data_IF_701350286758
#
_entry.id   IF_701350286758
#
_cell.length_a   1.000
_cell.length_b   1.000
_cell.length_c   1.000
_cell.angle_alpha   90.00
_cell.angle_beta   90.00
_cell.angle_gamma   90.00
#
_symmetry.space_group_name_H-M   'P 1'
#
loop_
_entity.id
_entity.type
_entity.pdbx_description
1 polymer ?
#
# COMPACT_ATOMS: atom_id res chain seq x y z
N UNK A 1 -4.47 -5.11 14.86
CA UNK A 1 -2.93 -5.28 14.72
C UNK A 1 -2.33 -3.37 15.09
N UNK A 2 -2.60 -2.41 14.40
CA UNK A 2 -2.32 -1.26 14.77
C UNK A 2 -4.09 -0.14 14.93
N UNK A 3 -3.71 0.69 16.11
CA UNK A 3 -5.18 1.43 16.25
C UNK A 3 -4.65 2.81 16.79
N UNK A 4 -5.03 3.90 15.50
CA UNK A 4 -5.15 5.43 15.58
C UNK A 4 -6.37 6.10 16.02
N UNK A 5 -5.68 6.84 17.06
CA UNK A 5 -7.15 7.34 18.34
C UNK A 5 -7.04 9.03 17.96
N UNK A 6 -7.77 9.86 17.65
CA UNK A 6 -8.04 11.26 17.18
C UNK A 6 -6.67 11.44 16.70
N UNK A 7 -5.96 10.93 15.48
CA UNK A 7 -4.37 11.50 15.08
C UNK A 7 -4.65 12.86 13.95
N UNK A 8 -3.98 13.82 14.08
CA UNK A 8 -4.03 15.23 13.54
C UNK A 8 -2.78 15.22 13.36
N UNK A 9 -2.55 15.89 11.85
CA UNK A 9 -0.53 16.63 11.62
C UNK A 9 -1.10 17.73 10.71
N UNK A 10 -0.27 18.15 11.03
CA UNK A 10 -0.06 19.83 10.50
C UNK A 10 1.03 20.21 9.72
N UNK A 11 1.40 20.84 8.88
CA UNK A 11 2.64 21.46 8.45
C UNK A 11 2.16 22.89 7.87
N UNK A 12 3.00 23.72 8.97
CA UNK A 12 2.64 25.01 9.59
C UNK A 12 1.42 25.13 9.17
N UNK A 13 0.76 25.90 8.64
CA UNK A 13 -0.08 26.38 8.71
C UNK A 13 -1.58 25.68 7.94
N UNK A 14 -1.33 24.45 7.55
CA UNK A 14 -1.67 23.72 6.58
C UNK A 14 -1.95 22.30 7.53
N UNK A 15 -3.45 22.44 7.61
CA UNK A 15 -4.27 20.71 8.66
C UNK A 15 -4.44 19.96 7.58
N UNK A 16 -3.32 19.27 7.75
CA UNK A 16 -3.08 18.04 6.14
C UNK A 16 -4.65 16.66 7.14
N UNK A 17 -4.53 16.16 8.04
CA UNK A 17 -5.42 15.48 9.17
C UNK A 17 -5.71 15.86 10.09
N UNK A 18 -6.95 15.67 10.81
CA UNK A 18 -7.92 16.19 11.78
C UNK A 18 -8.54 14.80 12.38
N UNK A 19 -8.81 14.52 13.80
CA UNK A 19 -9.26 13.90 14.51
C UNK A 19 -9.09 12.37 13.57
N UNK A 20 -8.33 11.57 13.16
CA UNK A 20 -8.46 10.57 12.62
C UNK A 20 -8.04 8.98 13.34
N UNK A 21 -9.30 8.21 13.16
CA UNK A 21 -9.34 7.42 14.52
C UNK A 21 -10.12 6.45 13.69
N UNK A 22 -8.83 4.87 13.41
CA UNK A 22 -9.05 4.05 13.12
C UNK A 22 -8.35 2.79 13.36
N UNK A 23 -8.76 1.48 13.22
CA UNK A 23 -8.32 0.61 13.56
C UNK A 23 -7.38 -0.51 12.22
N UNK A 24 -6.52 -1.16 12.30
CA UNK A 24 -6.19 -1.94 11.38
C UNK A 24 -6.00 -3.03 11.87
N UNK A 25 -6.63 -4.19 11.63
CA UNK A 25 -6.38 -5.49 11.56
C UNK A 25 -5.61 -6.25 11.06
N UNK A 26 -4.47 -7.53 12.15
CA UNK A 26 -4.05 -8.24 11.29
C UNK A 26 -4.56 -9.11 9.60
N UNK A 27 -4.32 -9.29 8.63
CA UNK A 27 -4.61 -9.46 7.49
C UNK A 27 -5.64 -9.09 6.71
N UNK A 28 -5.78 -7.57 7.42
CA UNK A 28 -6.68 -6.87 6.58
C UNK A 28 -5.90 -6.27 5.41
N UNK A 29 -7.00 -6.26 4.41
CA UNK A 29 -6.57 -5.25 3.36
C UNK A 29 -7.19 -3.68 3.09
N UNK A 30 -6.54 -2.79 3.72
CA UNK A 30 -7.34 -1.37 3.29
C UNK A 30 -7.21 -0.17 2.38
N UNK A 31 -7.99 -0.06 2.00
CA UNK A 31 -8.03 0.94 1.02
C UNK A 31 -8.03 2.52 1.59
N UNK A 32 -7.58 3.70 1.36
CA UNK A 32 -7.86 4.51 2.09
C UNK A 32 -7.84 5.35 0.44
N UNK A 33 -9.42 6.20 0.48
CA UNK A 33 -9.74 6.26 -1.07
C UNK A 33 -9.90 7.87 -0.41
N UNK A 34 -9.88 9.28 -1.04
CA UNK A 34 -10.25 10.47 -0.91
C UNK A 34 -9.75 11.18 -1.95
N UNK A 35 -10.32 12.73 -2.49
CA UNK A 35 -9.65 13.22 -3.13
C UNK A 35 -8.22 13.86 -3.09
N UNK A 36 -7.34 13.82 -4.29
CA UNK A 36 -5.75 14.76 -3.97
C UNK A 36 -5.43 15.61 -3.44
N UNK A 37 -4.41 15.67 -2.31
CA UNK A 37 -4.37 16.49 -1.36
C UNK A 37 -5.06 16.17 -0.02
N UNK A 38 -5.69 15.21 0.29
CA UNK A 38 -6.67 15.11 1.44
C UNK A 38 -5.82 14.43 2.67
N UNK A 39 -4.41 14.31 2.46
CA UNK A 39 -3.76 13.78 3.61
C UNK A 39 -3.48 11.92 3.43
N UNK A 40 -4.10 11.06 2.60
CA UNK A 40 -3.67 9.67 2.66
C UNK A 40 -1.95 9.15 2.64
N UNK A 41 -1.37 10.18 1.66
CA UNK A 41 0.06 9.43 1.71
C UNK A 41 1.04 9.98 3.48
N UNK A 42 0.22 11.25 3.97
CA UNK A 42 0.44 11.81 5.29
C UNK A 42 0.05 10.43 6.13
N UNK A 43 -0.55 10.26 6.17
CA UNK A 43 -1.13 9.30 7.10
C UNK A 43 -0.35 7.82 6.87
N UNK A 44 0.17 7.39 5.66
CA UNK A 44 0.57 6.20 5.66
C UNK A 44 1.84 6.51 5.95
N UNK A 45 2.56 7.86 5.83
CA UNK A 45 3.56 8.07 6.40
C UNK A 45 4.09 7.78 8.30
N UNK A 46 2.95 8.59 8.79
CA UNK A 46 2.33 8.46 10.48
C UNK A 46 2.53 7.42 10.53
N UNK A 47 1.67 5.94 9.89
CA UNK A 47 2.16 4.75 9.96
C UNK A 47 2.78 3.83 9.68
N UNK A 48 4.25 4.12 9.02
CA UNK A 48 5.55 3.54 8.88
C UNK A 48 6.16 4.44 9.74
N UNK A 49 5.89 5.49 10.47
CA UNK A 49 6.53 5.91 11.99
C UNK A 49 7.74 6.83 10.96
N UNK A 50 7.33 7.35 9.57
CA UNK A 50 8.09 8.39 8.87
C UNK A 50 7.82 9.49 9.37
N UNK A 51 6.96 10.32 10.35
CA UNK A 51 6.26 11.00 10.57
C UNK A 51 5.69 11.10 11.80
N UNK A 52 5.57 11.92 12.71
CA UNK A 52 4.76 11.77 13.90
C UNK A 52 3.67 12.47 13.79
N UNK A 53 2.44 12.32 14.43
CA UNK A 53 1.08 12.66 14.32
C UNK A 53 1.49 14.31 16.09
N UNK A 54 0.82 15.28 15.38
CA UNK A 54 0.80 16.30 16.32
C UNK A 54 -0.17 16.39 17.71
N UNK A 55 -1.40 15.66 17.40
CA UNK A 55 -2.13 15.17 18.15
C UNK A 55 -2.79 13.33 17.69
N UNK A 56 -3.43 13.69 19.15
CA UNK A 56 -3.71 11.70 19.14
C UNK A 56 -2.37 10.93 18.96
N UNK A 57 -2.85 9.42 18.72
CA UNK A 57 -1.84 8.78 19.18
C UNK A 57 -1.73 7.55 18.16
N UNK A 58 -0.72 6.37 17.81
CA UNK A 58 -0.93 5.37 17.27
C UNK A 58 -0.54 4.79 18.03
N UNK A 59 -1.20 3.26 18.46
CA UNK A 59 -0.86 2.37 19.52
C UNK A 59 -0.77 0.95 18.15
N UNK A 60 0.18 0.15 18.32
CA UNK A 60 0.67 -1.06 18.42
C UNK A 60 0.34 -2.19 19.23
N UNK A 61 -0.55 -3.17 18.60
CA UNK A 61 -0.08 -4.41 19.79
C UNK A 61 0.49 -4.94 20.03
N UNK A 62 0.28 -4.88 21.83
CA UNK A 62 1.74 -5.96 22.31
C UNK A 62 2.44 -4.13 22.69
N UNK A 63 2.03 -3.10 22.52
CA UNK A 63 2.97 -1.86 22.77
C UNK A 63 4.12 -1.49 22.76
N UNK A 64 4.91 -1.99 21.32
CA UNK A 64 5.78 -1.99 20.67
C UNK A 64 5.44 -1.57 19.42
N UNK A 65 6.55 -0.42 19.33
CA UNK A 65 6.61 0.00 18.12
C UNK A 65 7.20 -1.24 17.07
N UNK A 66 7.14 -0.98 15.51
CA UNK A 66 7.48 -1.93 14.50
C UNK A 66 8.67 -1.84 14.56
N UNK A 67 9.57 -3.22 14.42
CA UNK A 67 11.05 -3.31 14.35
C UNK A 67 11.20 -3.23 12.79
N UNK A 68 12.52 -2.24 12.29
CA UNK A 68 12.88 -2.67 10.81
C UNK A 68 12.90 -3.99 10.06
N UNK A 69 12.18 -3.65 8.82
CA UNK A 69 11.91 -4.82 7.82
C UNK A 69 10.06 -5.50 8.41
N UNK A 70 10.25 -5.13 9.47
CA UNK A 70 8.47 -5.59 9.75
C UNK A 70 7.42 -4.93 8.99
N UNK A 71 7.75 -3.41 8.63
CA UNK A 71 6.75 -2.29 7.61
C UNK A 71 7.55 -2.42 6.34
N UNK A 72 7.06 -3.12 5.03
CA UNK A 72 6.93 -3.01 3.96
C UNK A 72 6.65 -1.20 3.40
N UNK A 73 7.51 -0.51 2.59
CA UNK A 73 6.66 0.68 1.93
C UNK A 73 7.04 0.56 0.20
N UNK A 74 5.83 0.43 -0.28
CA UNK A 74 5.37 0.96 -1.60
C UNK A 74 5.57 2.41 -2.08
N UNK A 75 6.26 3.31 -2.49
CA UNK A 75 5.48 4.60 -3.16
C UNK A 75 5.33 4.63 -4.28
N UNK A 76 4.54 5.67 -4.89
CA UNK A 76 4.11 6.32 -5.85
C UNK A 76 4.90 5.84 -7.14
N UNK A 77 6.47 6.58 -6.95
CA UNK A 77 7.72 5.90 -7.77
C UNK A 77 7.82 5.10 -7.13
N UNK A 78 8.61 4.09 -8.44
CA UNK A 78 9.31 2.84 -7.87
C UNK A 78 10.57 3.31 -7.12
N UNK A 79 10.96 4.27 -6.89
CA UNK A 79 12.71 4.72 -5.91
C UNK A 79 13.61 3.95 -5.85
N UNK A 80 13.63 3.02 -7.36
CA UNK A 80 15.19 2.27 -7.39
C UNK A 80 15.78 2.81 -7.37
N UNK A 81 17.12 2.27 -7.13
CA UNK A 81 18.49 2.86 -7.06
C UNK A 81 19.18 2.48 -8.43
N UNK A 82 19.59 3.34 -9.14
CA UNK A 82 19.19 3.77 -10.95
C UNK A 82 20.75 3.28 -11.07
N UNK A 83 21.80 2.77 -10.39
CA UNK A 83 22.93 2.85 -10.31
C UNK A 83 23.21 0.76 -10.11
N UNK A 84 21.99 -0.04 -9.36
CA UNK A 84 22.02 -1.28 -8.89
C UNK A 84 21.14 -1.89 -10.02
N UNK A 85 20.93 -3.36 -9.95
CA UNK A 85 20.36 -4.33 -10.82
C UNK A 85 19.23 -4.29 -10.36
N UNK A 86 18.36 -5.23 -10.27
CA UNK A 86 17.27 -5.87 -9.71
C UNK A 86 16.82 -6.29 -8.68
N UNK A 87 17.75 -7.37 -8.30
CA UNK A 87 18.13 -8.59 -7.65
C UNK A 87 18.89 -7.18 -6.36
N UNK A 88 19.79 -6.20 -6.86
CA UNK A 88 20.50 -5.63 -5.98
C UNK A 88 19.70 -4.51 -5.24
N UNK A 89 18.47 -4.07 -6.16
CA UNK A 89 17.36 -3.52 -5.43
C UNK A 89 16.66 -4.23 -4.44
N UNK A 90 16.51 -5.12 -4.79
CA UNK A 90 15.49 -6.22 -3.93
C UNK A 90 16.33 -6.65 -2.43
N UNK A 91 17.53 -6.83 -2.86
CA UNK A 91 18.52 -7.29 -1.64
C UNK A 91 18.79 -6.35 -0.75
N UNK A 92 18.69 -4.88 -1.20
CA UNK A 92 19.04 -3.39 -0.19
C UNK A 92 18.35 -3.77 1.43
N UNK A 93 16.81 -4.09 1.28
CA UNK A 93 16.14 -4.34 2.68
C UNK A 93 17.53 -5.03 3.73
N UNK A 94 17.46 -6.38 3.14
CA UNK A 94 18.31 -7.29 4.24
C UNK A 94 19.96 -7.08 4.15
N UNK A 95 20.14 -6.24 3.30
CA UNK A 95 21.86 -5.65 3.31
C UNK A 95 21.67 -4.95 4.70
N UNK A 96 20.75 -4.36 4.88
CA UNK A 96 20.51 -3.18 5.63
C UNK A 96 20.21 -3.65 7.17
N UNK A 97 19.66 -4.87 7.11
CA UNK A 97 19.51 -6.11 8.08
C UNK A 97 20.82 -6.99 8.23
N UNK A 98 21.76 -6.19 8.30
CA UNK A 98 22.79 -7.15 8.43
C UNK A 98 23.14 -8.60 7.51
N UNK A 99 22.35 -8.86 6.62
CA UNK A 99 21.78 -10.17 6.23
C UNK A 99 23.33 -10.42 4.85
N UNK A 100 24.38 -11.52 5.06
CA UNK A 100 25.56 -11.54 4.24
C UNK A 100 24.33 -12.09 2.85
N UNK A 101 24.98 -11.51 1.79
CA UNK A 101 24.61 -11.80 0.73
C UNK A 101 24.45 -12.98 -0.06
N UNK A 102 25.33 -14.11 -0.08
CA UNK A 102 24.64 -15.54 -0.05
C UNK A 102 23.72 -16.28 1.07
N UNK A 103 23.27 -15.62 2.02
CA UNK A 103 22.31 -15.94 2.71
C UNK A 103 21.03 -15.31 2.32
N UNK A 104 21.01 -13.77 1.57
CA UNK A 104 20.18 -13.33 1.07
C UNK A 104 19.38 -13.61 0.10
N UNK A 105 20.83 -14.12 -1.02
CA UNK A 105 20.00 -13.98 -2.27
C UNK A 105 18.75 -15.24 -3.19
N UNK A 106 18.59 -16.40 -1.98
CA UNK A 106 17.16 -17.54 -2.18
C UNK A 106 15.99 -16.39 -1.92
N UNK A 107 16.38 -15.48 -0.84
CA UNK A 107 15.18 -14.99 -0.35
C UNK A 107 14.95 -13.91 -1.56
N UNK A 108 15.82 -13.02 -2.17
CA UNK A 108 15.79 -12.19 -3.06
C UNK A 108 15.37 -12.93 -4.57
N UNK A 109 15.53 -13.80 -4.72
CA UNK A 109 15.44 -14.64 -6.24
C UNK A 109 13.91 -15.19 -5.92
N UNK A 110 13.49 -15.94 -4.80
CA UNK A 110 11.78 -15.83 -4.56
C UNK A 110 11.05 -14.77 -4.53
N UNK A 111 11.55 -13.22 -4.11
CA UNK A 111 10.70 -12.19 -3.96
C UNK A 111 10.55 -12.30 -5.63
N UNK A 112 11.84 -12.14 -5.98
CA UNK A 112 11.39 -11.71 -8.11
C UNK A 112 10.70 -12.72 -8.53
N UNK A 113 10.87 -13.70 -8.00
CA UNK A 113 9.69 -14.85 -8.74
C UNK A 113 8.47 -14.84 -8.50
N UNK A 114 7.95 -14.50 -7.18
CA UNK A 114 6.73 -13.76 -7.26
C UNK A 114 6.18 -13.16 -7.63
N UNK A 115 6.83 -11.86 -8.20
CA UNK A 115 6.40 -10.86 -9.00
C UNK A 115 6.72 -10.91 -10.50
N UNK A 116 7.02 -12.38 -10.93
CA UNK A 116 6.95 -12.27 -12.25
C UNK A 116 8.03 -12.05 -13.23
N UNK A 117 9.36 -11.67 -12.57
CA UNK A 117 10.61 -11.26 -12.75
C UNK A 117 11.83 -11.92 -13.06
N UNK A 118 11.40 -13.01 -13.17
CA UNK A 118 12.33 -14.32 -14.09
C UNK A 118 13.09 -13.64 -14.89
N UNK A 119 14.54 -13.86 -14.66
CA UNK A 119 15.20 -13.48 -16.13
C UNK A 119 15.52 -12.11 -16.22
N UNK A 120 15.11 -11.28 -15.13
CA UNK A 120 15.70 -9.79 -15.40
C UNK A 120 16.03 -9.61 -14.29
N UNK A 121 16.68 -10.36 -13.11
CA UNK A 121 17.51 -10.17 -11.76
C UNK A 121 18.50 -9.50 -11.57
N UNK A 122 19.64 -9.38 -13.47
CA UNK A 122 20.75 -8.74 -13.46
C UNK A 122 19.90 -7.03 -14.37
N UNK A 123 18.96 -6.75 -14.41
CA UNK A 123 18.88 -5.68 -15.45
C UNK A 123 18.32 -4.12 -14.64
N UNK A 124 19.16 -3.37 -15.10
CA UNK A 124 19.17 -2.06 -14.03
C UNK A 124 17.47 -1.53 -14.92
N UNK A 125 17.24 -0.50 -13.49
CA UNK A 125 15.83 0.20 -13.91
C UNK A 125 15.72 0.99 -15.20
N UNK A 126 16.66 1.72 -15.79
CA UNK A 126 16.70 2.14 -17.53
C UNK A 126 15.93 1.12 -18.17
N UNK A 127 16.48 -0.08 -18.34
CA UNK A 127 16.04 -1.61 -19.31
C UNK A 127 14.71 -2.08 -18.77
N UNK A 128 14.36 -1.58 -17.68
CA UNK A 128 12.97 -2.21 -17.03
C UNK A 128 11.64 -1.12 -17.12
N UNK A 129 10.61 -1.91 -17.79
CA UNK A 129 8.89 -1.43 -18.21
C UNK A 129 8.67 0.01 -16.99
N UNK A 130 7.89 0.69 -16.96
CA UNK A 130 7.04 1.50 -15.65
C UNK A 130 6.37 -0.07 -14.88
N UNK A 131 5.91 -0.80 -15.48
CA UNK A 131 5.16 -1.96 -14.50
C UNK A 131 6.31 -3.22 -13.93
N UNK A 132 7.41 -3.20 -14.48
CA UNK A 132 8.28 -4.05 -14.15
C UNK A 132 9.21 -3.75 -12.84
N UNK A 133 9.58 -1.97 -12.72
CA UNK A 133 10.10 -1.09 -11.79
C UNK A 133 9.23 -1.15 -10.64
N UNK A 134 8.01 -0.94 -11.00
CA UNK A 134 7.22 -1.23 -9.68
C UNK A 134 6.92 -3.04 -8.90
N UNK A 135 6.74 -3.60 -10.09
CA UNK A 135 7.47 -5.07 -9.44
C UNK A 135 8.33 -5.09 -8.67
N UNK A 136 9.72 -4.56 -8.72
CA UNK A 136 11.04 -4.84 -8.48
C UNK A 136 10.73 -4.08 -7.00
N UNK A 137 9.59 -2.80 -6.66
CA UNK A 137 9.58 -2.13 -5.72
C UNK A 137 9.20 -3.02 -4.57
N UNK A 138 7.76 -3.32 -5.15
CA UNK A 138 7.17 -4.44 -4.37
C UNK A 138 7.89 -5.60 -4.01
N UNK A 139 8.52 -6.18 -4.76
CA UNK A 139 9.53 -7.33 -4.25
C UNK A 139 10.21 -6.59 -3.24
N UNK A 140 11.25 -5.80 -3.53
CA UNK A 140 11.82 -5.11 -2.24
C UNK A 140 11.16 -4.86 -1.10
N UNK A 141 9.79 -4.08 -0.91
CA UNK A 141 9.29 -4.28 -0.22
C UNK A 141 8.62 -5.73 0.67
N UNK A 142 8.31 -6.89 0.14
CA UNK A 142 8.04 -7.82 0.52
C UNK A 142 9.46 -9.08 1.16
N UNK A 143 9.97 -8.33 0.35
CA UNK A 143 11.70 -9.69 0.76
C UNK A 143 11.90 -9.87 1.92
N UNK A 144 11.72 -9.01 2.75
CA UNK A 144 12.08 -8.65 4.63
C UNK A 144 10.39 -9.62 5.02
N UNK A 145 9.49 -10.09 4.33
CA UNK A 145 8.24 -10.46 5.12
C UNK A 145 7.81 -9.80 6.11
N UNK A 146 7.48 -8.50 5.61
CA UNK A 146 6.69 -7.46 6.39
C UNK A 146 5.38 -8.34 7.43
N UNK A 147 4.69 -7.91 8.15
CA UNK A 147 4.08 -7.83 8.94
C UNK A 147 2.24 -6.72 8.65
N UNK A 148 3.41 -5.50 7.68
CA UNK A 148 2.53 -4.72 7.27
C UNK A 148 2.92 -3.95 6.18
N UNK A 149 2.62 -4.11 5.00
CA UNK A 149 2.89 -3.08 3.04
C UNK A 149 1.93 -2.13 3.22
N UNK A 150 2.43 -1.37 3.26
CA UNK A 150 2.06 0.03 2.90
C UNK A 150 2.07 0.64 1.57
N UNK A 151 1.43 0.30 0.67
CA UNK A 151 0.97 1.18 -0.88
C UNK A 151 0.80 2.57 -1.00
N UNK A 152 1.52 3.70 -1.65
CA UNK A 152 1.05 4.94 -1.70
C UNK A 152 0.87 4.82 -3.35
N UNK A 153 -0.41 4.61 -3.93
CA UNK A 153 -0.78 4.81 -5.21
C UNK A 153 0.11 4.45 -6.28
N UNK A 154 0.11 2.61 -6.07
CA UNK A 154 1.58 1.99 -6.50
C UNK A 154 1.23 1.67 -8.42
N UNK A 155 0.13 1.97 -8.88
CA UNK A 155 -0.71 1.57 -10.14
C UNK A 155 -0.76 2.86 -10.96
N UNK A 156 -0.52 4.47 -10.16
CA UNK A 156 -1.15 5.36 -11.02
C UNK A 156 -0.25 5.95 -12.20
N UNK A 157 1.20 5.43 -12.51
CA UNK A 157 1.83 5.79 -13.62
C UNK A 157 1.74 4.61 -14.45
N UNK A 158 0.96 3.76 -13.93
CA UNK A 158 0.83 2.33 -15.24
C UNK A 158 0.10 2.25 -16.33
N UNK A 159 0.06 1.98 -17.58
CA UNK A 159 -1.17 1.84 -18.42
C UNK A 159 -2.26 0.72 -18.00
N UNK A 160 -3.38 0.43 -18.39
CA UNK A 160 -4.43 0.19 -18.09
C UNK A 160 -4.44 -1.83 -17.90
N UNK A 161 -3.91 -1.97 -19.08
CA UNK A 161 -3.54 -3.19 -18.67
C UNK A 161 -2.54 -4.11 -17.94
N UNK A 162 -0.98 -3.39 -17.58
CA UNK A 162 -0.63 -3.48 -16.96
C UNK A 162 -0.77 -3.10 -15.60
N UNK A 163 -1.66 -2.40 -15.25
CA UNK A 163 -2.22 -2.35 -13.78
C UNK A 163 -3.31 -3.25 -13.67
N UNK A 164 -4.22 -3.74 -14.61
CA UNK A 164 -5.00 -4.95 -14.16
C UNK A 164 -3.85 -6.38 -13.53
N UNK A 165 -3.24 -6.45 -14.31
CA UNK A 165 -2.41 -7.52 -14.26
C UNK A 165 -1.63 -7.27 -12.47
N UNK A 166 -1.06 -6.31 -12.23
CA UNK A 166 -0.14 -5.83 -11.51
C UNK A 166 -1.43 -6.29 -10.19
N UNK A 167 -2.69 -5.54 -10.16
CA UNK A 167 -3.37 -5.79 -9.24
C UNK A 167 -3.81 -6.98 -8.91
N UNK A 168 -4.02 -7.64 -9.67
CA UNK A 168 -4.33 -9.41 -9.39
C UNK A 168 -3.54 -10.56 -9.02
N UNK A 169 -1.78 -9.96 -9.56
CA UNK A 169 -1.33 -10.61 -8.98
C UNK A 169 -0.43 -10.34 -7.33
N UNK A 170 -0.64 -8.87 -6.88
CA UNK A 170 -0.82 -8.20 -5.66
C UNK A 170 -2.02 -9.03 -5.18
N UNK A 171 -3.06 -8.91 -5.54
CA UNK A 171 -4.07 -9.45 -4.73
C UNK A 171 -3.72 -11.77 -4.20
N UNK A 172 -3.35 -11.94 -5.45
CA UNK A 172 -2.59 -13.35 -5.34
C UNK A 172 -1.52 -13.59 -3.91
N UNK A 173 -0.74 -12.59 -4.26
CA UNK A 173 0.56 -12.24 -3.46
C UNK A 173 -0.29 -12.16 -1.68
N UNK A 174 -0.50 -10.99 -1.86
CA UNK A 174 -1.52 -11.47 -0.25
C UNK A 174 -2.14 -12.11 0.03
N UNK A 175 -3.22 -13.03 -0.54
CA UNK A 175 -3.84 -14.43 -0.11
C UNK A 175 -2.61 -15.24 0.28
N UNK A 176 -1.37 -15.06 -0.25
CA UNK A 176 -0.56 -16.17 -0.08
C UNK A 176 0.31 -15.80 1.18
N UNK A 177 0.21 -14.71 1.25
CA UNK A 177 1.50 -13.88 2.68
C UNK A 177 0.86 -13.89 3.95
N UNK A 178 -0.85 -13.72 3.79
CA UNK A 178 -1.09 -12.90 4.77
C UNK A 178 -0.90 -12.33 5.39
N UNK A 179 -0.28 -11.08 5.51
CA UNK A 179 0.45 -9.75 5.53
C UNK A 179 -1.04 -8.61 5.31
N UNK A 180 -0.63 -7.88 6.00
CA UNK A 180 -1.90 -6.46 6.72
C UNK A 180 -1.79 -5.61 5.33
N UNK A 181 -2.15 -4.68 4.50
CA UNK A 181 -1.53 -4.03 3.19
C UNK A 181 -2.67 -2.43 3.99
N UNK A 182 -1.95 -1.71 3.69
CA UNK A 182 -2.78 -0.49 3.95
C UNK A 182 -2.50 0.50 2.11
N UNK A 183 -3.59 0.35 1.20
CA UNK A 183 -3.35 0.89 0.25
C UNK A 183 -4.10 2.09 -0.24
N UNK A 184 -3.20 3.29 -0.82
CA UNK A 184 -3.66 4.45 -1.12
C UNK A 184 -4.00 4.49 -2.33
N UNK A 185 -5.34 4.96 -2.83
CA UNK A 185 -5.23 5.03 -4.22
C UNK A 185 -6.47 6.36 -4.00
N UNK A 186 -6.32 6.70 -5.47
CA UNK A 186 -8.18 7.83 -5.90
C UNK A 186 -8.65 7.28 -7.13
N UNK A 187 -8.46 6.15 -7.24
CA UNK A 187 -9.42 5.13 -7.96
C UNK A 187 -10.48 4.18 -6.80
N UNK A 188 -11.69 4.42 -7.55
CA UNK A 188 -12.97 3.88 -6.63
C UNK A 188 -12.61 2.43 -7.46
N UNK A 189 -12.55 1.97 -8.44
CA UNK A 189 -12.43 1.30 -9.25
C UNK A 189 -10.86 -0.01 -8.71
N UNK A 190 -9.99 0.35 -8.40
CA UNK A 190 -8.88 -0.38 -7.66
C UNK A 190 -9.34 -0.45 -6.26
N UNK A 191 -9.45 0.23 -5.40
CA UNK A 191 -10.32 0.20 -3.82
C UNK A 191 -11.07 -1.05 -3.81
N UNK A 192 -12.68 -0.65 -5.07
CA UNK A 192 -13.67 -1.86 -5.04
C UNK A 192 -13.30 -3.15 -5.40
N UNK A 193 -11.62 -3.44 -6.44
CA UNK A 193 -11.43 -4.76 -6.78
C UNK A 193 -9.95 -5.12 -5.80
N UNK A 194 -9.65 -4.36 -4.99
CA UNK A 194 -8.24 -5.16 -4.08
C UNK A 194 -9.14 -5.34 -2.73
N UNK A 195 -9.62 -4.38 -2.12
CA UNK A 195 -9.67 -4.21 -0.68
C UNK A 195 -11.00 -4.93 0.00
N UNK A 196 -10.75 -5.11 1.17
CA UNK A 196 -11.84 -5.54 1.93
C UNK A 196 -12.58 -4.45 2.47
N UNK A 197 -11.76 -3.35 3.13
CA UNK A 197 -12.37 -2.60 3.79
C UNK A 197 -12.14 -1.43 2.80
N UNK A 198 -12.86 -0.31 2.65
CA UNK A 198 -12.38 1.04 1.95
C UNK A 198 -13.24 2.34 3.38
N UNK A 199 -11.61 2.96 3.12
CA UNK A 199 -11.79 3.95 4.10
C UNK A 199 -12.28 5.05 3.14
N UNK A 200 -12.86 5.94 3.69
CA UNK A 200 -13.13 7.29 2.94
C UNK A 200 -12.97 8.72 3.55
N UNK A 201 -11.88 9.29 2.71
CA UNK A 201 -11.37 10.45 3.63
C UNK A 201 -12.18 11.75 2.99
N UNK A 202 -12.43 13.18 3.62
CA UNK A 202 -12.80 13.89 3.29
C UNK A 202 -11.78 15.07 2.62
N UNK A 203 -12.26 15.93 2.09
CA UNK A 203 -10.99 17.21 1.54
C UNK A 203 -10.37 17.42 2.32
N UNK A 204 -9.15 18.09 2.28
CA UNK A 204 -8.19 18.70 3.53
C UNK A 204 -9.19 19.65 4.91
N UNK A 205 -8.87 19.39 6.48
CA UNK A 205 -8.31 18.62 6.23
C UNK A 205 -8.88 17.52 6.68
N UNK A 206 -8.15 16.36 5.88
CA UNK A 206 -8.18 14.64 5.90
C UNK A 206 -9.34 14.76 6.99
N UNK A 207 -10.13 14.28 7.48
CA UNK A 207 -11.40 13.06 8.28
C UNK A 207 -11.67 11.85 8.09
N UNK A 208 -11.86 10.72 8.41
CA UNK A 208 -12.78 9.85 8.19
C UNK A 208 -14.23 10.05 7.95
N UNK A 209 -14.84 10.00 6.61
CA UNK A 209 -16.32 10.44 6.29
C UNK A 209 -16.96 8.65 6.69
N UNK A 210 -16.35 8.01 5.95
CA UNK A 210 -17.17 6.61 5.90
C UNK A 210 -16.19 5.23 5.56
N UNK A 211 -16.67 4.15 6.50
CA UNK A 211 -15.67 3.21 6.23
C UNK A 211 -16.80 1.88 5.91
N UNK A 212 -16.15 1.48 4.58
CA UNK A 212 -17.70 0.24 3.63
C UNK A 212 -16.83 -0.98 3.63
N UNK A 213 -17.22 -1.90 4.26
CA UNK A 213 -16.98 -3.31 4.12
C UNK A 213 -17.03 -3.68 2.47
N UNK A 214 -16.16 -4.50 1.84
CA UNK A 214 -16.38 -4.95 0.99
C UNK A 214 -16.74 -6.46 0.52
N UNK A 215 -18.19 -6.75 0.18
CA UNK A 215 -18.62 -8.10 0.13
C UNK A 215 -18.12 -9.38 -1.28
N UNK A 216 -16.89 -8.07 -1.37
CA UNK A 216 -16.19 -9.25 -2.68
C UNK A 216 -15.36 -10.59 -2.27
N UNK A 217 -15.29 -11.79 -3.14
CA UNK A 217 -14.46 -12.43 -2.52
C UNK A 217 -13.03 -11.68 -3.16
N UNK A 218 -11.63 -12.40 -2.89
CA UNK A 218 -10.73 -11.85 -3.87
C UNK A 218 -10.38 -12.69 -4.89
N UNK A 219 -10.13 -12.36 -5.90
CA UNK A 219 -9.81 -13.08 -7.24
C UNK A 219 -10.40 -12.27 -8.82
N UNK A 220 -9.95 -12.77 -9.76
CA UNK A 220 -9.79 -12.11 -10.97
C UNK A 220 -11.31 -11.79 -11.35
N UNK A 221 -12.18 -12.67 -10.94
CA UNK A 221 -13.32 -12.90 -11.18
C UNK A 221 -14.50 -11.81 -10.49
N UNK A 222 -13.84 -11.17 -9.57
CA UNK A 222 -14.31 -10.26 -8.86
C UNK A 222 -15.20 -9.13 -9.67
N UNK A 223 -14.57 -8.98 -10.29
CA UNK A 223 -14.55 -7.55 -11.39
C UNK A 223 -15.95 -8.14 -12.22
N UNK A 224 -16.39 -9.25 -12.58
CA UNK A 224 -17.86 -9.46 -13.39
C UNK A 224 -18.87 -10.01 -11.83
N UNK A 225 -18.51 -10.13 -11.06
CA UNK A 225 -19.44 -10.25 -9.70
C UNK A 225 -20.42 -8.94 -9.90
N UNK A 226 -21.80 -9.08 -10.24
CA UNK A 226 -22.72 -8.00 -9.97
C UNK A 226 -22.07 -7.18 -8.66
N UNK A 227 -21.90 -7.84 -7.59
CA UNK A 227 -21.67 -7.08 -6.58
C UNK A 227 -20.39 -5.65 -6.18
N UNK A 228 -19.49 -6.27 -7.39
CA UNK A 228 -18.46 -4.89 -8.05
C UNK A 228 -19.22 -3.74 -8.20
N UNK A 229 -20.38 -3.90 -9.08
CA UNK A 229 -21.06 -2.88 -9.55
C UNK A 229 -21.38 -2.09 -9.03
N UNK A 230 -22.24 -2.68 -7.30
CA UNK A 230 -22.67 -2.00 -6.59
C UNK A 230 -22.28 -1.23 -5.67
N UNK A 231 -20.88 -2.41 -5.57
CA UNK A 231 -19.90 -1.60 -4.23
C UNK A 231 -19.19 -0.46 -5.04
N UNK A 232 -18.69 -0.32 -6.42
CA UNK A 232 -18.54 1.07 -7.10
C UNK A 232 -19.60 1.74 -6.85
N UNK A 233 -21.10 1.87 -7.14
CA UNK A 233 -21.97 3.04 -7.13
C UNK A 233 -21.87 3.30 -5.53
N UNK A 234 -21.65 2.57 -4.84
CA UNK A 234 -22.04 2.93 -3.08
C UNK A 234 -21.10 3.91 -2.69
N UNK A 235 -19.36 2.97 -3.01
CA UNK A 235 -18.23 4.22 -2.91
C UNK A 235 -18.64 5.04 -3.73
N UNK A 236 -18.95 5.10 -4.77
CA UNK A 236 -19.22 6.87 -5.51
C UNK A 236 -19.93 7.77 -4.85
N UNK A 237 -21.04 7.03 -4.13
CA UNK A 237 -22.00 8.38 -3.90
C UNK A 237 -21.59 8.70 -2.41
N UNK A 238 -21.14 7.60 -1.69
CA UNK A 238 -20.67 8.00 -0.11
C UNK A 238 -19.39 9.26 -0.63
N UNK A 239 -18.54 8.96 -1.48
CA UNK A 239 -17.73 9.99 -1.67
C UNK A 239 -17.72 11.35 -2.04
N UNK A 240 -18.81 11.11 -3.09
CA UNK A 240 -19.63 12.45 -3.53
C UNK A 240 -20.36 13.29 -2.00
N UNK A 241 -21.03 12.56 -1.25
CA UNK A 241 -21.68 13.36 -0.24
C UNK A 241 -19.96 13.80 1.41
N UNK A 242 -18.61 12.97 0.76
CA UNK A 242 -17.63 13.67 1.79
C UNK A 242 -17.19 14.89 0.79
N UNK A 243 -17.35 15.03 -0.52
CA UNK A 243 -16.63 15.87 -0.94
C UNK A 243 -17.56 17.19 -1.04
N UNK A 244 -19.08 17.27 -0.25
CA UNK A 244 -19.77 18.25 -0.18
C UNK A 244 -20.10 18.85 1.58
N UNK A 245 -19.29 17.71 2.23
CA UNK A 245 -19.45 18.10 3.83
C UNK A 245 -17.89 19.10 3.91
#
# INVERSE_FOLDING_TARGET
>A
MLQLSAVGRRFGQVEALRDVSLSIDAGDFLALLGPSGCGKSTLLRLIAGLDQPDTGRLMWDAGRQPQPGEIGFVFQDATLLPWANAADNVFLPLRLAGIARNRAMPQVDDALHRVGLDGFEASRPRQLSGGMRMRVSIARALVTRPRLLLMDEPFAALDEFTRHKLQEDLQSLWQELGCTVVFVTHSIYEAAFLARRIVLLTPRPGQIHREIASPLHPGAEARLDPAYAALVAEVTRELQRGLAA
#
